data_IF_389282857811
#
_entry.id   IF_389282857811
#
_cell.length_a   1.000
_cell.length_b   1.000
_cell.length_c   1.000
_cell.angle_alpha   90.00
_cell.angle_beta   90.00
_cell.angle_gamma   90.00
#
_symmetry.space_group_name_H-M   'P 1'
#
loop_
_entity.id
_entity.type
_entity.pdbx_description
1 polymer ?
#
# COMPACT_ATOMS: atom_id res chain seq x y z
N UNK A 1 98.76 14.72 82.03
CA UNK A 1 98.21 14.96 83.23
C UNK A 1 96.30 15.00 83.20
N UNK A 2 95.76 13.79 83.50
CA UNK A 2 94.17 13.56 83.97
C UNK A 2 92.96 14.13 83.37
N UNK A 3 92.21 13.63 83.27
CA UNK A 3 91.93 11.75 83.76
C UNK A 3 90.43 11.78 82.56
N UNK A 4 90.23 10.42 82.58
CA UNK A 4 89.38 9.13 82.35
C UNK A 4 87.15 9.86 82.81
N UNK A 5 86.62 10.11 81.66
CA UNK A 5 85.17 9.26 81.90
C UNK A 5 84.78 9.05 80.45
N UNK A 6 84.51 7.88 79.73
CA UNK A 6 83.25 7.42 80.07
C UNK A 6 81.84 7.01 79.49
N UNK A 7 81.87 6.01 78.02
CA UNK A 7 79.90 5.74 77.69
C UNK A 7 79.24 6.67 76.84
N UNK A 8 78.43 6.88 76.07
CA UNK A 8 77.83 5.73 75.51
C UNK A 8 77.23 5.72 73.65
N UNK A 9 77.53 4.61 73.65
CA UNK A 9 76.43 3.89 72.41
C UNK A 9 75.09 4.97 72.11
N UNK A 10 75.06 5.21 70.67
CA UNK A 10 74.60 3.79 69.66
C UNK A 10 74.62 4.09 68.18
N UNK A 11 74.68 3.29 67.45
CA UNK A 11 75.19 3.11 65.97
C UNK A 11 73.63 3.31 65.38
N UNK A 12 73.75 4.29 64.12
CA UNK A 12 72.52 4.12 63.13
C UNK A 12 72.52 4.22 62.01
N UNK A 13 72.89 3.25 60.75
CA UNK A 13 73.05 3.51 59.79
C UNK A 13 71.79 4.17 59.01
N UNK A 14 71.61 4.70 58.53
CA UNK A 14 70.23 5.01 56.92
C UNK A 14 70.47 4.99 55.88
N UNK A 15 70.41 3.71 55.48
CA UNK A 15 70.47 3.03 53.64
C UNK A 15 69.42 3.58 52.95
N UNK A 16 69.65 4.14 51.92
CA UNK A 16 69.05 4.96 51.37
C UNK A 16 67.80 3.64 50.28
N UNK A 17 66.37 3.86 50.24
CA UNK A 17 65.81 3.14 49.42
C UNK A 17 64.91 3.32 48.15
N UNK A 18 65.14 3.51 47.25
CA UNK A 18 63.77 3.97 46.17
C UNK A 18 62.40 3.38 46.12
N UNK A 19 61.28 4.05 46.47
CA UNK A 19 60.23 3.68 46.57
C UNK A 19 59.82 3.03 44.58
N UNK A 20 59.50 2.20 44.76
CA UNK A 20 59.37 1.75 43.45
C UNK A 20 57.22 2.03 43.67
N UNK A 21 57.12 2.66 42.81
CA UNK A 21 55.98 2.67 42.74
C UNK A 21 54.99 1.72 42.22
N UNK A 22 54.49 0.41 43.13
CA UNK A 22 53.61 -0.62 42.86
C UNK A 22 52.27 -0.25 42.17
N UNK A 23 52.01 -0.09 40.62
CA UNK A 23 50.95 0.09 40.10
C UNK A 23 49.67 -0.81 40.74
N UNK A 24 49.00 -0.17 41.26
CA UNK A 24 48.12 -1.45 42.38
C UNK A 24 46.97 -1.67 40.63
N UNK A 25 47.04 -3.16 40.73
CA UNK A 25 46.26 -4.36 39.83
C UNK A 25 44.53 -3.32 39.85
N UNK A 26 43.68 -2.77 39.32
CA UNK A 26 42.77 -1.98 38.82
C UNK A 26 41.69 -3.38 39.28
N UNK A 27 41.12 -3.47 40.73
CA UNK A 27 39.93 -4.54 40.81
C UNK A 27 39.13 -5.13 40.17
N UNK A 28 38.82 -5.66 39.18
CA UNK A 28 37.93 -5.86 38.50
C UNK A 28 36.40 -6.33 38.96
N UNK A 29 35.37 -5.62 38.58
CA UNK A 29 33.98 -5.99 39.21
C UNK A 29 33.29 -7.31 38.46
N UNK A 30 32.72 -7.74 39.67
CA UNK A 30 31.88 -9.18 39.36
C UNK A 30 30.89 -8.82 38.63
N UNK A 31 30.71 -9.03 37.44
CA UNK A 31 28.91 -8.93 36.87
C UNK A 31 28.65 -10.20 35.72
N UNK A 32 27.76 -10.24 35.95
CA UNK A 32 26.81 -11.43 34.93
C UNK A 32 26.53 -10.07 33.61
N UNK A 33 27.02 -11.07 32.56
CA UNK A 33 27.21 -10.50 31.22
C UNK A 33 26.02 -11.69 30.55
N UNK A 34 25.51 -11.05 29.33
CA UNK A 34 24.68 -11.74 28.43
C UNK A 34 24.68 -11.10 27.49
N UNK A 35 24.83 -11.67 25.79
CA UNK A 35 25.00 -11.37 24.73
C UNK A 35 23.52 -10.54 24.32
N UNK A 36 23.44 -9.47 23.77
CA UNK A 36 22.43 -8.87 23.20
C UNK A 36 21.34 -9.74 21.91
N UNK A 37 20.44 -10.11 22.51
CA UNK A 37 19.30 -11.01 21.95
C UNK A 37 19.07 -10.78 20.37
N UNK A 38 18.49 -11.12 19.54
CA UNK A 38 17.52 -10.65 18.14
C UNK A 38 16.29 -10.75 18.28
N UNK A 39 15.14 -10.00 18.39
CA UNK A 39 13.86 -10.07 18.04
C UNK A 39 13.85 -9.66 17.17
N UNK A 40 12.41 -10.21 16.46
CA UNK A 40 11.76 -9.98 15.20
C UNK A 40 11.13 -8.89 15.13
N UNK A 41 10.93 -7.89 14.80
CA UNK A 41 10.16 -6.82 15.15
C UNK A 41 9.07 -6.30 13.69
N UNK A 42 8.14 -7.10 14.15
CA UNK A 42 6.89 -6.95 12.85
C UNK A 42 6.64 -5.35 12.39
N UNK A 43 7.10 -5.15 11.20
CA UNK A 43 7.30 -3.47 10.82
C UNK A 43 5.38 -3.52 10.53
N UNK A 44 4.30 -2.79 10.62
CA UNK A 44 3.28 -2.89 9.72
C UNK A 44 2.45 -0.45 9.35
N UNK A 45 2.28 -0.60 8.56
CA UNK A 45 2.07 0.41 8.08
C UNK A 45 0.55 0.67 7.45
N UNK A 46 -0.37 1.73 8.69
CA UNK A 46 -1.72 1.62 8.58
C UNK A 46 -1.99 2.72 7.82
N UNK A 47 -2.93 2.51 6.36
CA UNK A 47 -3.06 4.11 6.10
C UNK A 47 -4.24 3.86 5.60
N UNK A 48 -5.23 5.11 5.33
CA UNK A 48 -6.70 5.48 5.04
C UNK A 48 -6.58 6.06 3.68
N UNK A 49 -8.25 5.36 2.50
CA UNK A 49 -8.24 5.79 1.83
C UNK A 49 -9.84 5.77 1.68
N UNK A 50 -10.42 6.21 0.41
CA UNK A 50 -11.08 6.44 0.28
C UNK A 50 -11.33 4.68 -1.03
N UNK A 51 -12.59 3.47 -1.37
CA UNK A 51 -12.97 2.84 -2.45
C UNK A 51 -13.53 3.66 -3.03
N UNK A 52 -12.94 2.84 -4.79
CA UNK A 52 -13.57 3.05 -5.90
C UNK A 52 -14.12 1.84 -6.74
N UNK A 53 -14.93 1.64 -7.24
CA UNK A 53 -15.54 0.83 -8.17
C UNK A 53 -14.52 0.73 -8.74
N UNK A 54 -14.07 -0.55 -9.47
CA UNK A 54 -13.03 -0.87 -10.54
C UNK A 54 -13.83 -0.20 -12.14
N UNK A 55 -15.29 0.07 -12.40
CA UNK A 55 -15.28 0.86 -13.42
C UNK A 55 -16.58 1.50 -12.68
N UNK A 56 -16.87 2.61 -12.79
CA UNK A 56 -17.88 3.76 -12.13
C UNK A 56 -18.52 5.09 -13.61
N UNK A 57 -19.71 4.55 -14.21
CA UNK A 57 -19.96 5.83 -14.77
C UNK A 57 -21.00 6.09 -14.66
N UNK A 58 -21.42 7.40 -14.63
CA UNK A 58 -22.86 8.41 -14.81
C UNK A 58 -23.35 7.80 -16.38
N UNK A 59 -24.27 7.18 -16.53
CA UNK A 59 -24.98 6.73 -17.95
C UNK A 59 -25.89 8.34 -18.04
N UNK A 60 -25.77 9.05 -19.17
CA UNK A 60 -26.30 9.90 -19.28
C UNK A 60 -26.89 9.67 -21.09
N UNK A 61 -27.77 10.60 -21.58
CA UNK A 61 -28.37 10.30 -22.50
C UNK A 61 -27.47 11.37 -23.72
N UNK A 62 -27.41 10.63 -25.01
CA UNK A 62 -26.51 11.50 -26.03
C UNK A 62 -27.23 12.47 -27.18
N UNK A 63 -28.68 11.94 -26.90
CA UNK A 63 -29.51 12.73 -27.63
C UNK A 63 -30.87 13.03 -26.66
N UNK A 64 -31.52 14.19 -27.02
CA UNK A 64 -32.84 14.64 -26.39
C UNK A 64 -34.22 14.13 -26.66
N UNK A 65 -34.64 13.38 -25.99
CA UNK A 65 -36.02 12.86 -25.73
C UNK A 65 -37.17 12.67 -24.57
N UNK A 66 -37.92 12.12 -24.89
CA UNK A 66 -38.79 11.87 -23.74
C UNK A 66 -38.54 10.09 -23.38
N UNK A 67 -38.70 10.22 -22.16
CA UNK A 67 -38.36 8.64 -21.83
C UNK A 67 -39.63 8.04 -21.92
N UNK A 68 -39.91 6.92 -22.97
CA UNK A 68 -40.72 6.00 -23.35
C UNK A 68 -40.40 4.76 -22.21
N UNK A 69 -39.72 3.85 -21.73
CA UNK A 69 -39.62 2.58 -21.29
C UNK A 69 -38.51 2.86 -20.70
N UNK A 70 -38.22 2.65 -18.77
CA UNK A 70 -37.47 2.05 -17.95
C UNK A 70 -37.33 0.57 -18.28
N UNK A 71 -36.58 0.06 -18.69
CA UNK A 71 -36.15 -1.48 -18.76
C UNK A 71 -35.67 -1.80 -17.17
N UNK A 72 -35.00 -1.48 -16.41
CA UNK A 72 -34.21 -2.00 -15.57
C UNK A 72 -34.50 -1.18 -14.11
N UNK A 73 -34.60 -2.11 -13.03
CA UNK A 73 -35.03 -1.32 -11.96
C UNK A 73 -33.59 -0.91 -10.85
N UNK A 74 -33.89 -0.15 -9.91
CA UNK A 74 -33.03 0.40 -8.91
C UNK A 74 -32.10 -0.92 -8.01
N UNK A 75 -30.58 -0.89 -8.32
CA UNK A 75 -29.67 -1.86 -7.64
C UNK A 75 -29.99 -3.20 -8.34
N UNK A 76 -30.59 -3.11 -9.80
CA UNK A 76 -30.78 -4.72 -10.60
C UNK A 76 -29.28 -4.72 -11.01
N UNK A 77 -28.47 -5.97 -10.76
CA UNK A 77 -27.48 -6.40 -11.79
C UNK A 77 -28.11 -6.25 -13.06
N UNK A 78 -27.08 -6.00 -13.98
CA UNK A 78 -27.18 -5.68 -15.42
C UNK A 78 -26.05 -6.18 -16.38
N UNK A 79 -26.13 -6.59 -17.85
CA UNK A 79 -24.96 -7.28 -18.47
C UNK A 79 -24.39 -5.87 -19.47
N UNK A 80 -23.33 -6.03 -19.73
CA UNK A 80 -23.14 -5.01 -21.30
C UNK A 80 -23.93 -5.38 -22.27
N UNK A 81 -24.61 -4.40 -22.64
CA UNK A 81 -25.10 -4.27 -24.19
C UNK A 81 -26.64 -4.38 -23.32
N UNK A 82 -27.28 -4.82 -22.39
CA UNK A 82 -28.60 -4.97 -22.23
C UNK A 82 -28.90 -3.36 -21.76
N UNK A 83 -30.50 -3.42 -22.27
CA UNK A 83 -31.27 -2.08 -22.16
C UNK A 83 -31.62 -1.51 -20.89
N UNK A 84 -31.20 -0.44 -20.91
CA UNK A 84 -31.14 0.68 -19.36
C UNK A 84 -32.49 1.01 -19.42
N UNK A 85 -32.24 2.10 -20.46
CA UNK A 85 -33.30 3.30 -20.64
C UNK A 85 -33.40 3.42 -22.27
N UNK A 86 -35.22 3.37 -22.85
CA UNK A 86 -35.57 3.60 -24.17
C UNK A 86 -36.01 4.96 -24.10
N UNK A 87 -35.72 6.27 -25.25
CA UNK A 87 -36.39 7.37 -25.52
C UNK A 87 -37.30 6.88 -26.21
N UNK A 88 -38.49 8.17 -26.79
CA UNK A 88 -39.86 7.54 -27.77
C UNK A 88 -38.78 7.82 -28.95
N UNK A 89 -38.79 6.82 -30.00
CA UNK A 89 -38.37 6.32 -31.24
C UNK A 89 -39.23 6.46 -32.41
N UNK A 90 -40.63 6.43 -32.33
CA UNK A 90 -41.69 6.49 -33.40
C UNK A 90 -41.33 7.17 -34.70
N UNK A 91 -40.85 8.20 -34.35
CA UNK A 91 -40.30 9.09 -35.40
C UNK A 91 -39.05 8.72 -36.45
N UNK A 92 -37.81 7.63 -35.73
CA UNK A 92 -36.99 8.09 -35.51
C UNK A 92 -37.00 6.21 -36.45
N UNK A 93 -37.98 5.65 -36.15
CA UNK A 93 -38.06 4.11 -36.33
C UNK A 93 -38.83 4.55 -37.78
N UNK A 94 -39.78 5.68 -38.16
CA UNK A 94 -40.39 5.93 -39.27
C UNK A 94 -39.48 6.19 -40.12
N UNK A 95 -38.69 7.02 -39.71
CA UNK A 95 -37.15 7.32 -40.88
C UNK A 95 -36.27 6.17 -41.40
N UNK A 96 -35.95 5.69 -40.34
CA UNK A 96 -35.35 4.01 -40.78
C UNK A 96 -36.10 3.14 -41.81
N UNK A 97 -37.32 2.76 -41.19
CA UNK A 97 -38.64 2.24 -42.16
C UNK A 97 -38.41 3.08 -44.07
N UNK A 98 -38.19 4.45 -43.92
CA UNK A 98 -38.71 5.04 -45.19
C UNK A 98 -36.72 4.89 -45.95
N UNK A 99 -35.99 5.02 -45.42
CA UNK A 99 -34.58 4.96 -45.61
C UNK A 99 -34.16 3.45 -46.07
N UNK A 100 -34.81 2.68 -45.61
CA UNK A 100 -34.71 0.98 -46.19
C UNK A 100 -35.69 0.67 -47.19
N UNK A 101 -37.00 1.59 -47.12
CA UNK A 101 -37.66 1.46 -48.92
C UNK A 101 -37.07 2.06 -49.69
N UNK A 102 -36.16 3.41 -49.96
CA UNK A 102 -36.05 4.05 -50.84
C UNK A 102 -34.27 3.54 -50.81
N UNK A 103 -33.80 2.84 -50.35
CA UNK A 103 -32.62 1.82 -50.42
C UNK A 103 -32.71 0.33 -51.24
N UNK A 104 -34.11 0.13 -50.81
CA UNK A 104 -35.19 -1.42 -51.76
C UNK A 104 -35.20 -0.68 -53.08
N UNK A 105 -35.58 -0.16 -53.27
CA UNK A 105 -36.09 0.72 -54.85
C UNK A 105 -34.66 1.18 -55.36
N UNK A 106 -33.76 1.80 -54.76
CA UNK A 106 -32.77 2.04 -55.92
C UNK A 106 -31.71 0.46 -56.27
N UNK A 107 -31.39 -0.58 -55.40
CA UNK A 107 -31.14 -1.50 -55.42
C UNK A 107 -32.27 -2.56 -56.87
N UNK A 108 -33.50 -2.07 -56.65
CA UNK A 108 -34.05 -3.23 -57.64
C UNK A 108 -33.70 -1.54 -59.18
N UNK A 109 -33.68 -0.81 -59.00
CA UNK A 109 -33.37 0.13 -60.45
C UNK A 109 -32.19 -0.49 -61.02
N UNK A 110 -30.52 -0.66 -59.87
CA UNK A 110 -29.52 -1.27 -60.23
C UNK A 110 -29.86 -2.98 -61.01
N UNK A 111 -30.84 -3.47 -60.12
CA UNK A 111 -30.84 -5.05 -61.03
C UNK A 111 -31.14 -4.68 -62.21
N UNK A 112 -32.26 -3.80 -62.83
CA UNK A 112 -32.80 -3.28 -64.04
C UNK A 112 -32.09 -3.28 -65.07
N UNK A 113 -30.93 -2.08 -64.14
CA UNK A 113 -29.78 -1.57 -65.19
C UNK A 113 -28.70 -2.75 -65.84
N UNK A 114 -28.70 -3.55 -64.85
CA UNK A 114 -27.55 -4.64 -65.21
C UNK A 114 -27.76 -5.60 -66.18
N UNK A 115 -29.60 -5.99 -66.27
CA UNK A 115 -30.36 -6.62 -67.04
C UNK A 115 -30.62 -5.86 -68.31
N UNK A 116 -30.71 -4.56 -68.38
CA UNK A 116 -29.96 -3.46 -69.37
C UNK A 116 -29.21 -3.67 -70.48
N UNK A 117 -27.80 -3.35 -69.81
CA UNK A 117 -26.92 -3.59 -70.26
C UNK A 117 -26.54 -4.72 -70.93
N UNK A 118 -26.64 -6.34 -70.27
CA UNK A 118 -26.55 -7.20 -71.38
C UNK A 118 -27.02 -7.05 -72.41
N UNK A 119 -27.77 -6.21 -72.68
CA UNK A 119 -28.84 -5.98 -73.85
C UNK A 119 -28.24 -5.05 -74.91
N UNK A 120 -27.38 -4.67 -74.19
CA UNK A 120 -26.85 -3.21 -74.50
C UNK A 120 -27.39 -1.80 -75.20
N UNK A 121 -28.67 -1.82 -73.88
CA UNK A 121 -29.67 -1.13 -73.96
C UNK A 121 -29.36 0.51 -72.94
N UNK A 122 -28.50 0.50 -72.33
CA UNK A 122 -27.80 1.21 -71.79
C UNK A 122 -26.17 1.37 -71.04
N UNK A 123 -25.91 2.55 -71.33
CA UNK A 123 -24.32 2.56 -71.15
C UNK A 123 -23.22 1.79 -69.43
N UNK A 124 -22.51 1.92 -70.08
CA UNK A 124 -21.94 1.00 -68.55
C UNK A 124 -21.60 2.76 -67.49
N UNK A 125 -21.64 3.91 -67.89
CA UNK A 125 -21.74 5.32 -66.59
C UNK A 125 -23.01 5.45 -66.25
N UNK A 126 -23.99 4.68 -67.11
CA UNK A 126 -25.51 4.65 -65.93
C UNK A 126 -26.08 3.67 -65.43
N UNK A 127 -25.19 2.41 -65.34
CA UNK A 127 -24.86 1.27 -64.19
C UNK A 127 -23.92 2.14 -63.04
N UNK A 128 -23.01 2.77 -63.80
CA UNK A 128 -21.98 3.35 -62.42
C UNK A 128 -22.90 4.43 -61.18
N UNK A 129 -23.61 5.14 -62.77
CA UNK A 129 -24.15 6.06 -61.30
C UNK A 129 -25.63 5.31 -60.74
N UNK A 130 -25.82 4.60 -60.82
CA UNK A 130 -26.90 4.14 -60.43
C UNK A 130 -26.57 3.29 -59.05
N UNK A 131 -25.38 2.35 -59.10
CA UNK A 131 -24.57 2.28 -58.17
C UNK A 131 -23.97 3.29 -56.99
N UNK A 132 -23.57 4.43 -57.40
CA UNK A 132 -23.73 5.60 -56.77
C UNK A 132 -24.93 6.02 -56.26
N UNK A 133 -26.11 5.77 -56.49
CA UNK A 133 -27.60 6.06 -55.68
C UNK A 133 -27.86 4.94 -54.95
N UNK A 134 -27.26 3.74 -55.08
CA UNK A 134 -27.42 2.86 -54.27
C UNK A 134 -26.49 2.76 -52.90
N UNK A 135 -25.37 3.20 -52.91
CA UNK A 135 -24.25 3.57 -51.96
C UNK A 135 -24.75 4.83 -51.10
N UNK A 136 -25.44 5.27 -51.98
CA UNK A 136 -25.70 6.98 -51.04
C UNK A 136 -27.21 6.53 -50.35
N UNK A 137 -28.14 5.44 -51.09
CA UNK A 137 -29.39 5.11 -49.99
C UNK A 137 -28.79 4.25 -48.99
N UNK A 138 -27.62 3.51 -48.79
CA UNK A 138 -27.45 2.50 -47.81
C UNK A 138 -26.87 3.76 -46.94
N UNK A 139 -26.22 4.55 -47.29
CA UNK A 139 -25.63 5.42 -46.06
C UNK A 139 -26.37 6.07 -45.13
N UNK A 140 -27.58 6.29 -46.22
CA UNK A 140 -28.40 7.29 -45.10
C UNK A 140 -29.53 5.91 -44.61
N UNK A 141 -29.22 4.97 -44.91
CA UNK A 141 -30.31 4.12 -44.04
C UNK A 141 -29.11 4.00 -42.84
N UNK A 142 -28.01 3.61 -42.85
CA UNK A 142 -27.00 3.58 -41.69
C UNK A 142 -27.07 4.68 -40.81
N UNK A 143 -26.94 5.89 -41.38
CA UNK A 143 -27.31 7.64 -40.57
C UNK A 143 -28.67 6.90 -39.95
N UNK A 144 -29.90 6.74 -40.50
CA UNK A 144 -31.01 6.62 -39.84
C UNK A 144 -30.47 5.66 -38.68
N UNK A 145 -30.33 4.28 -38.90
CA UNK A 145 -29.85 3.49 -38.24
C UNK A 145 -29.52 4.12 -36.95
N UNK A 146 -27.90 4.22 -36.95
CA UNK A 146 -27.43 5.34 -35.74
C UNK A 146 -28.07 6.01 -34.96
N UNK A 147 -29.07 6.86 -35.50
CA UNK A 147 -29.67 7.78 -34.82
C UNK A 147 -30.90 7.10 -33.86
N UNK A 148 -31.20 5.81 -34.53
CA UNK A 148 -32.15 5.00 -33.92
C UNK A 148 -31.69 4.27 -32.72
N UNK A 149 -30.15 4.07 -32.74
CA UNK A 149 -28.98 3.25 -31.57
C UNK A 149 -29.13 4.63 -30.61
N UNK A 150 -28.75 5.75 -30.66
CA UNK A 150 -28.44 6.68 -29.85
C UNK A 150 -29.92 6.79 -28.86
N UNK A 151 -31.35 6.42 -29.42
CA UNK A 151 -32.16 5.92 -28.35
C UNK A 151 -32.35 5.42 -27.47
N UNK A 152 -31.15 3.85 -27.43
CA UNK A 152 -31.51 3.29 -26.72
C UNK A 152 -30.30 3.15 -26.25
N UNK A 153 -30.08 3.23 -24.69
CA UNK A 153 -29.51 3.72 -23.49
C UNK A 153 -28.93 2.16 -22.59
N UNK A 154 -27.78 1.66 -23.62
CA UNK A 154 -27.61 -0.04 -22.94
C UNK A 154 -25.92 0.27 -21.91
N UNK A 155 -26.14 -0.91 -21.33
CA UNK A 155 -25.14 -1.13 -20.07
C UNK A 155 -23.44 -0.49 -21.38
N UNK A 156 -22.33 -0.35 -20.97
CA UNK A 156 -21.09 -0.50 -21.11
C UNK A 156 -20.37 -1.55 -20.87
N UNK A 157 -20.60 -1.90 -19.42
CA UNK A 157 -20.17 -3.16 -18.95
C UNK A 157 -21.38 -4.03 -18.18
N UNK A 158 -20.45 -4.79 -16.96
CA UNK A 158 -21.60 -5.57 -16.57
C UNK A 158 -21.67 -5.19 -15.29
N UNK A 159 -22.45 -4.90 -14.45
CA UNK A 159 -22.40 -3.49 -13.35
C UNK A 159 -24.09 -4.28 -12.42
N UNK A 160 -24.13 -2.83 -11.32
CA UNK A 160 -25.19 -2.45 -10.49
C UNK A 160 -25.74 -1.40 -11.03
N UNK A 161 -27.10 -1.25 -11.28
CA UNK A 161 -27.70 0.03 -11.46
C UNK A 161 -27.94 1.05 -10.36
N UNK A 162 -27.62 2.12 -10.14
CA UNK A 162 -27.75 2.69 -9.09
C UNK A 162 -29.76 3.52 -9.08
N UNK A 163 -29.86 4.68 -8.21
CA UNK A 163 -31.41 4.55 -7.99
C UNK A 163 -31.59 4.74 -9.50
N UNK A 164 -33.06 5.38 -9.70
CA UNK A 164 -33.83 6.04 -10.76
C UNK A 164 -34.50 7.11 -10.46
N UNK A 165 -34.35 8.03 -10.10
CA UNK A 165 -34.13 9.51 -9.82
C UNK A 165 -35.73 10.21 -10.89
N UNK A 166 -36.37 9.22 -12.13
CA UNK A 166 -37.51 9.90 -12.90
C UNK A 166 -38.23 8.91 -13.36
N UNK A 167 -39.22 9.58 -13.81
CA UNK A 167 -40.35 8.51 -14.09
C UNK A 167 -39.99 8.58 -15.76
N UNK A 168 -41.60 7.06 -16.39
CA UNK A 168 -41.92 7.45 -17.75
C UNK A 168 -42.25 8.69 -18.21
N UNK A 169 -41.95 9.17 -19.48
CA UNK A 169 -42.32 10.35 -19.79
C UNK A 169 -41.88 11.69 -19.34
N UNK A 170 -40.68 11.81 -18.82
CA UNK A 170 -39.73 12.53 -18.40
C UNK A 170 -39.02 13.40 -19.58
N UNK A 171 -38.57 14.83 -19.89
CA UNK A 171 -37.89 14.58 -20.96
C UNK A 171 -36.56 14.77 -20.57
N UNK A 172 -35.42 14.34 -21.58
CA UNK A 172 -34.04 14.45 -21.09
C UNK A 172 -33.49 15.01 -21.86
N UNK A 173 -32.35 15.96 -21.83
CA UNK A 173 -31.48 16.24 -23.10
C UNK A 173 -30.25 15.35 -23.01
N UNK A 174 -29.20 15.56 -24.00
CA UNK A 174 -27.73 15.11 -24.61
C UNK A 174 -26.86 16.12 -23.06
N UNK A 175 -26.51 14.72 -22.49
CA UNK A 175 -25.39 15.13 -21.66
C UNK A 175 -26.31 15.03 -20.28
N UNK A 176 -27.72 14.89 -19.68
CA UNK A 176 -28.40 14.59 -18.78
C UNK A 176 -27.84 13.13 -18.32
N UNK A 177 -27.66 12.80 -17.16
CA UNK A 177 -26.90 11.82 -16.19
C UNK A 177 -28.62 10.99 -16.18
N UNK A 178 -28.69 10.01 -16.01
CA UNK A 178 -30.10 8.91 -15.66
C UNK A 178 -29.82 8.40 -14.70
N UNK A 179 -28.79 7.58 -14.84
CA UNK A 179 -28.45 6.79 -13.67
C UNK A 179 -26.84 6.22 -13.43
N UNK A 180 -26.85 5.93 -12.55
CA UNK A 180 -25.08 5.12 -12.23
C UNK A 180 -25.18 3.83 -12.37
N UNK A 181 -23.88 3.46 -13.01
CA UNK A 181 -23.83 2.38 -13.13
C UNK A 181 -22.19 1.59 -12.75
N UNK A 182 -22.33 0.76 -11.89
CA UNK A 182 -21.04 0.29 -10.63
C UNK A 182 -20.53 -1.08 -10.95
N UNK A 183 -19.50 -1.31 -11.35
CA UNK A 183 -18.54 -2.56 -11.18
C UNK A 183 -18.69 -3.05 -9.42
N UNK A 184 -19.40 -3.37 -8.55
CA UNK A 184 -19.04 -3.78 -7.71
C UNK A 184 -18.22 -5.18 -6.93
N UNK A 185 -17.80 -5.94 -8.43
CA UNK A 185 -17.03 -7.30 -8.03
C UNK A 185 -15.78 -7.11 -7.26
N UNK A 186 -15.09 -6.26 -7.75
CA UNK A 186 -13.48 -5.63 -6.89
C UNK A 186 -13.57 -4.24 -6.88
N UNK A 187 -13.24 -3.86 -5.81
CA UNK A 187 -13.45 -2.83 -5.10
C UNK A 187 -11.72 -1.89 -4.85
N UNK A 188 -11.47 -0.27 -5.72
CA UNK A 188 -9.97 -0.48 -5.92
C UNK A 188 -9.51 0.69 -4.65
N UNK A 189 -8.63 0.19 -4.23
CA UNK A 189 -7.79 1.49 -3.30
C UNK A 189 -6.61 2.16 -3.60
N UNK A 190 -6.88 3.71 -3.76
CA UNK A 190 -5.47 4.45 -4.02
C UNK A 190 -4.98 4.78 -3.00
N UNK A 191 -3.73 4.27 -2.23
CA UNK A 191 -3.13 4.77 -1.11
C UNK A 191 -1.66 5.60 -1.32
N UNK A 192 -1.94 6.80 -0.45
CA UNK A 192 -0.81 7.71 -0.35
C UNK A 192 0.76 6.85 -0.07
N UNK A 193 1.77 6.21 0.01
CA UNK A 193 2.53 5.53 0.78
C UNK A 193 3.72 6.32 0.91
N UNK A 194 4.18 6.66 2.11
CA UNK A 194 5.49 7.41 1.99
C UNK A 194 6.49 6.71 1.39
N UNK A 195 7.50 7.10 0.64
CA UNK A 195 8.63 7.21 -0.12
C UNK A 195 9.72 6.57 0.74
N UNK A 196 9.89 6.39 2.09
CA UNK A 196 10.89 5.62 2.41
C UNK A 196 10.42 4.25 2.73
N UNK A 197 8.85 3.72 2.44
CA UNK A 197 8.80 2.32 2.51
C UNK A 197 8.69 1.78 0.77
N UNK A 198 9.33 2.63 -0.15
CA UNK A 198 9.45 2.29 -1.36
C UNK A 198 9.83 0.81 -1.18
N UNK A 199 11.43 0.06 -1.18
CA UNK A 199 11.81 -1.22 -0.93
C UNK A 199 10.97 -1.87 -0.52
N UNK A 200 9.87 -1.37 0.30
CA UNK A 200 9.18 -2.84 0.90
C UNK A 200 8.29 -3.00 0.62
N UNK A 201 8.40 -2.53 -0.64
CA UNK A 201 6.67 -2.49 -1.38
C UNK A 201 6.41 -3.13 -2.57
N UNK A 202 6.03 -4.35 -2.76
CA UNK A 202 5.98 -5.24 -3.40
C UNK A 202 4.43 -5.64 -4.05
N UNK A 203 4.27 -6.09 -5.75
CA UNK A 203 3.35 -6.12 -5.83
C UNK A 203 2.99 -7.33 -5.66
N UNK A 204 1.73 -7.99 -5.54
CA UNK A 204 1.44 -9.08 -4.69
C UNK A 204 0.95 -9.38 -3.56
N UNK A 205 1.68 -8.14 -2.56
CA UNK A 205 1.60 -8.24 -1.23
C UNK A 205 -0.08 -8.09 -0.97
N UNK A 206 -0.29 -8.76 0.32
CA UNK A 206 -1.07 -8.65 1.02
C UNK A 206 -1.59 -7.50 1.83
N UNK A 207 -2.65 -6.91 1.63
CA UNK A 207 -3.39 -6.04 2.79
C UNK A 207 -4.30 -6.21 3.34
N UNK A 208 -4.41 -5.75 4.97
CA UNK A 208 -5.74 -6.27 5.53
C UNK A 208 -6.36 -4.74 5.72
N UNK A 209 -7.76 -5.00 4.61
CA UNK A 209 -8.80 -3.34 5.31
C UNK A 209 -9.84 -3.72 5.82
N UNK A 210 -10.55 -2.60 6.94
CA UNK A 210 -11.05 -2.87 8.07
C UNK A 210 -11.59 -1.35 7.42
N UNK A 211 -13.02 -1.26 7.89
CA UNK A 211 -14.06 -0.42 7.78
C UNK A 211 -14.59 -0.11 8.70
N UNK A 212 -15.11 1.05 8.86
CA UNK A 212 -16.56 1.30 10.49
C UNK A 212 -17.62 0.89 9.92
N UNK A 213 -18.04 0.70 8.70
CA UNK A 213 -19.24 0.10 8.19
C UNK A 213 -18.72 -1.54 8.78
N UNK A 214 -18.51 -1.91 9.21
CA UNK A 214 -18.38 -3.70 9.38
C UNK A 214 -17.34 -3.71 10.25
N UNK A 215 -17.62 -3.76 11.74
CA UNK A 215 -16.60 -3.66 12.30
C UNK A 215 -16.22 -5.09 13.14
N UNK A 216 -14.97 -5.30 13.47
CA UNK A 216 -14.54 -6.48 13.59
C UNK A 216 -14.48 -7.15 12.12
N UNK A 217 -14.75 -7.03 10.89
CA UNK A 217 -14.46 -7.52 9.77
C UNK A 217 -13.63 -7.37 9.16
N UNK A 218 -12.29 -8.49 8.63
CA UNK A 218 -11.33 -8.00 7.59
C UNK A 218 -11.88 -8.44 6.45
N UNK A 219 -11.27 -7.52 5.64
CA UNK A 219 -11.23 -7.77 4.02
C UNK A 219 -9.89 -7.93 3.23
N UNK A 220 -9.59 -9.18 2.56
CA UNK A 220 -8.45 -9.03 1.97
C UNK A 220 -8.20 -8.17 0.77
N UNK A 221 -6.83 -7.59 0.73
CA UNK A 221 -6.83 -6.71 -1.00
C UNK A 221 -5.16 -7.27 -1.13
N UNK A 222 -4.81 -7.17 -2.39
CA UNK A 222 -3.92 -7.27 -2.98
C UNK A 222 -3.46 -6.22 -3.92
N UNK A 223 -1.79 -6.05 -3.57
CA UNK A 223 -1.45 -4.48 -4.12
C UNK A 223 -0.94 -4.76 -5.67
N UNK A 224 -1.77 -4.94 -6.58
CA UNK A 224 -1.84 -4.69 -8.18
C UNK A 224 -1.06 -4.04 -9.11
N UNK A 225 -0.89 -2.27 -8.36
CA UNK A 225 0.05 -1.60 -9.26
C UNK A 225 0.71 -0.54 -7.99
N UNK A 226 2.30 -0.36 -8.51
CA UNK A 226 2.71 0.67 -7.65
C UNK A 226 3.10 1.57 -8.70
N UNK A 227 3.01 2.89 -8.83
CA UNK A 227 2.97 4.06 -9.30
C UNK A 227 4.51 4.27 -9.58
N UNK A 228 4.27 5.03 -11.04
CA UNK A 228 6.03 5.17 -11.70
C UNK A 228 6.87 6.15 -11.06
N UNK A 229 5.92 7.21 -10.87
CA UNK A 229 6.31 8.75 -10.06
C UNK A 229 6.38 8.71 -8.56
N UNK A 230 6.73 9.58 -7.55
CA UNK A 230 6.74 10.13 -6.41
C UNK A 230 6.56 11.62 -6.96
N UNK A 231 5.03 11.40 -5.95
CA UNK A 231 4.67 13.17 -6.15
C UNK A 231 5.76 13.61 -5.44
N UNK A 232 6.21 14.85 -6.26
CA UNK A 232 7.20 15.72 -5.53
C UNK A 232 7.13 17.07 -4.22
N UNK A 233 6.02 17.04 -4.27
CA UNK A 233 5.01 18.01 -3.10
C UNK A 233 5.13 17.26 -1.77
N UNK A 234 4.95 16.04 -2.01
CA UNK A 234 4.32 15.08 -0.51
C UNK A 234 5.13 14.34 -0.72
N UNK A 235 6.33 13.76 -1.14
CA UNK A 235 7.35 12.82 -1.48
C UNK A 235 6.30 11.46 -0.74
N UNK A 236 4.98 11.19 -1.49
CA UNK A 236 4.05 9.73 -1.90
C UNK A 236 4.01 9.33 -3.20
N UNK A 237 4.18 8.20 -2.59
CA UNK A 237 4.09 7.32 -3.63
C UNK A 237 2.41 6.79 -4.09
N UNK A 238 1.71 6.40 -5.23
CA UNK A 238 0.58 6.25 -5.14
C UNK A 238 0.67 4.23 -5.50
N UNK A 239 0.11 3.80 -4.10
CA UNK A 239 0.06 2.18 -4.22
C UNK A 239 -1.53 1.74 -4.74
N UNK A 240 -1.61 0.82 -5.65
CA UNK A 240 -3.19 0.59 -5.91
C UNK A 240 -2.90 -0.79 -5.67
N UNK A 241 -4.53 -0.90 -4.87
CA UNK A 241 -4.75 -1.74 -3.72
C UNK A 241 -6.12 -2.37 -4.24
N UNK A 242 -6.32 -3.83 -5.20
CA UNK A 242 -7.65 -4.60 -4.85
C UNK A 242 -8.28 -5.37 -4.06
N UNK A 243 -9.18 -5.32 -3.61
CA UNK A 243 -10.17 -5.56 -3.04
C UNK A 243 -11.34 -6.32 -3.61
N UNK A 244 -11.41 -8.14 -3.17
CA UNK A 244 -12.21 -8.72 -3.58
C UNK A 244 -13.82 -8.52 -2.86
N UNK A 245 -14.95 -8.30 -3.16
CA UNK A 245 -16.49 -7.64 -2.68
C UNK A 245 -17.36 -8.91 -3.20
N UNK A 246 -17.22 -10.11 -2.83
CA UNK A 246 -18.19 -11.04 -3.27
C UNK A 246 -19.17 -11.05 -2.96
N UNK A 247 -19.63 -10.57 -1.48
CA UNK A 247 -20.70 -10.47 -0.95
C UNK A 247 -21.02 -8.83 -0.94
N UNK A 248 -20.39 -8.15 -1.79
CA UNK A 248 -20.92 -6.63 -2.32
C UNK A 248 -21.12 -5.46 -1.17
N UNK A 249 -20.45 -6.01 0.08
CA UNK A 249 -20.51 -5.47 1.23
C UNK A 249 -19.32 -3.82 1.33
N UNK A 250 -18.47 -3.95 0.28
CA UNK A 250 -18.22 -2.92 -0.31
C UNK A 250 -18.46 -1.71 -0.76
N UNK A 251 -18.84 -0.65 -0.87
CA UNK A 251 -19.15 0.41 -1.51
C UNK A 251 -18.31 1.29 -2.24
N UNK A 252 -18.35 2.13 -3.63
CA UNK A 252 -17.86 3.25 -4.24
C UNK A 252 -18.09 4.61 -2.96
N UNK A 253 -16.80 5.36 -2.64
CA UNK A 253 -16.87 6.29 -1.47
C UNK A 253 -16.85 5.93 -0.41
N UNK A 254 -16.88 4.38 0.17
CA UNK A 254 -16.73 4.08 1.57
C UNK A 254 -15.02 4.03 2.20
N UNK A 255 -14.37 4.69 3.17
CA UNK A 255 -13.52 4.77 4.07
C UNK A 255 -13.08 3.30 4.70
N UNK A 256 -11.79 3.07 4.30
CA UNK A 256 -11.30 1.88 4.64
C UNK A 256 -9.49 2.11 5.06
N UNK A 257 -9.45 1.89 5.95
CA UNK A 257 -8.38 1.65 7.11
C UNK A 257 -7.39 0.29 6.55
N UNK A 258 -6.34 0.64 5.34
CA UNK A 258 -5.38 -0.33 5.08
C UNK A 258 -4.30 -0.65 5.83
N UNK A 259 -4.02 -2.14 6.51
CA UNK A 259 -2.88 -2.13 7.01
C UNK A 259 -2.22 -2.72 6.21
N UNK A 260 -0.85 -2.66 6.37
CA UNK A 260 0.52 -3.34 5.25
C UNK A 260 1.03 -3.60 6.06
N UNK A 261 1.60 -4.88 6.38
CA UNK A 261 2.42 -5.49 6.94
C UNK A 261 3.53 -5.91 6.19
N UNK A 262 4.93 -6.03 6.60
CA UNK A 262 6.15 -5.95 6.37
C UNK A 262 6.90 -6.84 6.54
N UNK A 263 8.10 -7.24 5.83
CA UNK A 263 8.86 -8.37 6.53
C UNK A 263 9.71 -8.34 7.55
N UNK A 264 9.40 -8.82 9.01
CA UNK A 264 9.86 -8.42 10.27
C UNK A 264 11.87 -8.33 10.09
N UNK A 265 11.87 -7.09 11.04
CA UNK A 265 13.71 -6.56 11.49
C UNK A 265 13.61 -7.38 12.58
N UNK A 266 14.71 -7.93 12.65
CA UNK A 266 16.25 -7.91 13.92
C UNK A 266 16.18 -7.28 14.21
N UNK A 267 15.82 -6.56 15.44
CA UNK A 267 16.44 -5.56 16.22
C UNK A 267 17.32 -6.12 17.14
N UNK A 268 18.22 -5.68 18.22
CA UNK A 268 18.71 -5.66 19.19
C UNK A 268 17.83 -5.28 20.35
N UNK A 269 17.58 -6.56 21.09
CA UNK A 269 16.91 -6.48 22.47
C UNK A 269 17.88 -6.86 23.43
N UNK A 270 17.01 -6.12 24.52
CA UNK A 270 18.24 -6.10 25.79
C UNK A 270 17.44 -6.33 27.09
N UNK A 271 17.37 -7.16 28.31
CA UNK A 271 17.15 -6.85 29.58
C UNK A 271 17.04 -5.61 29.89
N UNK A 272 15.48 -5.23 30.68
CA UNK A 272 15.64 -3.39 30.89
C UNK A 272 16.80 -3.45 31.98
N UNK A 273 16.82 -4.59 32.65
CA UNK A 273 18.26 -4.43 34.01
C UNK A 273 19.08 -3.86 33.90
N UNK A 274 19.56 -3.97 32.37
CA UNK A 274 20.79 -3.74 31.82
C UNK A 274 21.55 -2.63 31.25
N UNK A 275 20.03 -1.72 31.35
CA UNK A 275 20.08 -0.02 31.26
C UNK A 275 20.57 0.73 32.60
N UNK A 276 21.53 1.65 32.51
CA UNK A 276 21.51 2.36 33.24
C UNK A 276 21.38 4.00 32.72
N UNK A 277 20.22 4.05 33.86
CA UNK A 277 19.95 5.79 33.71
C UNK A 277 20.69 7.35 33.95
N UNK A 278 21.06 7.80 33.25
CA UNK A 278 21.85 9.07 33.28
C UNK A 278 21.05 10.64 32.99
N UNK A 279 20.52 10.68 33.44
CA UNK A 279 19.42 11.90 33.73
C UNK A 279 18.59 11.81 31.88
N UNK A 280 18.70 12.74 31.26
CA UNK A 280 17.72 11.98 30.08
C UNK A 280 18.13 11.41 29.06
N UNK A 281 19.42 10.63 29.59
CA UNK A 281 20.52 9.77 28.44
C UNK A 281 20.45 8.31 28.65
N UNK A 282 20.49 7.27 27.86
CA UNK A 282 19.94 5.89 28.58
C UNK A 282 21.57 5.28 28.01
N UNK A 283 22.01 4.18 29.06
CA UNK A 283 23.46 3.56 28.47
C UNK A 283 23.51 2.28 28.90
N UNK A 284 24.61 1.58 27.91
CA UNK A 284 24.69 0.50 28.77
C UNK A 284 25.97 -0.19 28.72
N UNK A 285 26.70 -0.91 29.44
CA UNK A 285 28.05 -1.38 29.26
C UNK A 285 27.81 -2.63 28.56
N UNK A 286 28.92 -1.92 27.52
CA UNK A 286 29.54 -2.74 26.35
C UNK A 286 30.43 -3.66 26.87
N UNK A 287 31.26 -4.89 27.13
CA UNK A 287 32.47 -5.55 27.38
C UNK A 287 33.11 -6.32 26.07
N UNK A 288 34.15 -5.49 25.87
CA UNK A 288 35.20 -5.96 24.61
C UNK A 288 35.78 -7.26 24.97
N UNK A 289 36.88 -7.65 24.06
CA UNK A 289 37.30 -9.43 24.07
C UNK A 289 38.80 -8.92 25.09
N UNK A 290 38.78 -7.78 25.88
CA UNK A 290 39.54 -7.58 26.44
C UNK A 290 39.38 -7.17 27.82
N UNK A 291 37.71 -7.66 28.21
CA UNK A 291 36.99 -7.69 29.18
C UNK A 291 36.93 -6.38 29.98
N UNK A 292 36.96 -4.97 29.40
CA UNK A 292 37.03 -3.86 29.73
C UNK A 292 35.63 -3.56 29.45
N UNK A 293 34.49 -2.85 30.33
CA UNK A 293 33.36 -2.23 30.17
C UNK A 293 33.26 -0.58 29.46
N UNK A 294 32.71 -0.68 28.18
CA UNK A 294 32.55 0.73 27.70
C UNK A 294 31.41 0.64 27.96
N UNK A 295 31.12 2.50 28.56
CA UNK A 295 29.51 2.66 28.19
C UNK A 295 29.50 3.33 27.53
N UNK A 296 28.54 2.99 26.45
CA UNK A 296 27.87 3.07 25.50
C UNK A 296 26.20 4.10 25.51
N UNK A 297 26.07 4.89 24.94
CA UNK A 297 25.00 5.64 24.99
C UNK A 297 23.89 4.86 23.92
N UNK A 298 22.96 4.61 24.35
CA UNK A 298 21.67 3.94 23.84
C UNK A 298 20.44 4.71 23.18
N UNK A 299 19.70 4.20 22.41
CA UNK A 299 18.61 4.96 21.58
C UNK A 299 17.36 4.01 22.12
N UNK A 300 16.06 3.72 23.32
CA UNK A 300 15.50 3.15 22.88
C UNK A 300 14.22 3.02 22.18
N UNK A 301 14.42 1.67 22.49
CA UNK A 301 12.70 1.48 20.96
C UNK A 301 11.47 1.13 21.63
N UNK A 302 10.69 0.31 21.70
CA UNK A 302 9.58 -0.53 22.03
C UNK A 302 10.24 -1.37 23.13
N UNK A 303 8.95 -1.12 24.59
CA UNK A 303 9.08 -2.14 25.70
C UNK A 303 8.52 -3.19 25.42
N UNK A 304 9.10 -4.59 25.30
CA UNK A 304 8.42 -6.03 25.44
C UNK A 304 8.77 -6.27 26.44
N UNK A 305 7.56 -6.30 27.55
CA UNK A 305 7.09 -7.04 28.71
C UNK A 305 8.96 -6.51 29.34
N UNK A 306 9.59 -7.45 29.91
CA UNK A 306 10.48 -7.12 30.46
C UNK A 306 12.18 -7.05 29.94
N UNK A 307 11.98 -6.44 28.60
CA UNK A 307 13.04 -6.46 27.62
C UNK A 307 12.84 -4.91 27.00
N UNK A 308 13.57 -4.49 26.05
CA UNK A 308 13.72 -3.20 25.42
C UNK A 308 14.37 -3.42 24.09
N UNK A 309 13.70 -2.95 23.39
CA UNK A 309 14.38 -2.65 21.76
C UNK A 309 15.13 -1.94 21.78
N UNK A 310 16.25 -1.90 21.03
CA UNK A 310 16.94 -0.84 20.79
C UNK A 310 17.53 -0.60 19.27
N UNK A 311 17.38 1.06 19.08
CA UNK A 311 17.09 1.52 18.15
C UNK A 311 18.61 1.75 17.02
N UNK A 312 18.90 2.01 18.08
CA UNK A 312 20.31 2.65 17.99
C UNK A 312 21.68 2.31 19.28
N UNK A 313 22.79 2.61 18.76
CA UNK A 313 24.23 1.76 19.50
C UNK A 313 24.52 0.63 20.02
N UNK A 314 24.25 -0.12 20.01
CA UNK A 314 24.19 -1.69 19.83
C UNK A 314 24.10 -2.49 18.68
N UNK A 315 24.82 -3.71 18.36
CA UNK A 315 24.59 -4.68 17.90
C UNK A 315 24.48 -6.28 17.98
N UNK A 316 23.57 -6.94 17.45
CA UNK A 316 23.18 -8.04 18.01
C UNK A 316 24.31 -9.00 17.89
N UNK A 317 24.57 -9.72 19.04
CA UNK A 317 25.51 -10.51 19.74
C UNK A 317 26.17 -9.84 20.47
N UNK A 318 26.72 -8.51 20.62
CA UNK A 318 27.65 -7.65 21.44
C UNK A 318 27.46 -8.31 23.02
N UNK A 319 28.60 -8.32 23.89
CA UNK A 319 27.94 -8.73 25.23
C UNK A 319 27.82 -7.66 26.09
N UNK A 320 27.00 -7.69 26.74
CA UNK A 320 26.37 -6.73 27.77
C UNK A 320 26.30 -6.86 29.22
N UNK A 321 26.64 -6.16 30.16
CA UNK A 321 26.54 -5.71 31.27
C UNK A 321 24.68 -6.06 31.94
N UNK A 322 24.43 -6.92 32.33
CA UNK A 322 23.20 -7.50 32.77
C UNK A 322 22.73 -7.13 34.51
N UNK A 323 23.87 -7.10 35.36
CA UNK A 323 23.74 -7.51 36.88
C UNK A 323 25.21 -6.63 37.25
N UNK A 324 24.93 -6.15 38.10
CA UNK A 324 26.46 -5.41 38.80
C UNK A 324 26.64 -4.28 38.73
N UNK A 325 25.68 -3.65 37.52
CA UNK A 325 25.31 -2.00 37.31
C UNK A 325 26.34 -0.85 38.48
N UNK A 326 25.68 -1.16 40.01
CA UNK A 326 25.90 0.02 40.61
C UNK A 326 27.17 0.45 41.02
N UNK A 327 28.46 -0.62 40.38
CA UNK A 327 29.48 -0.22 40.45
C UNK A 327 30.29 -0.03 39.61
N UNK A 328 29.93 0.03 38.51
CA UNK A 328 30.19 0.46 36.87
C UNK A 328 30.86 1.34 36.49
N UNK A 329 31.81 1.71 36.00
CA UNK A 329 32.13 2.98 35.14
C UNK A 329 32.74 2.83 34.05
N UNK A 330 32.89 3.80 33.00
CA UNK A 330 33.49 3.64 31.75
C UNK A 330 35.18 3.15 31.99
N UNK A 331 35.53 2.51 31.38
CA UNK A 331 36.79 1.69 31.15
C UNK A 331 37.16 0.60 32.36
N UNK A 332 35.96 0.28 33.11
CA UNK A 332 36.80 -0.65 34.21
C UNK A 332 36.86 -2.26 33.89
N UNK A 333 38.00 -2.78 34.36
CA UNK A 333 37.95 -4.21 34.04
C UNK A 333 36.74 -5.26 34.82
N UNK A 334 35.90 -6.23 34.30
CA UNK A 334 35.06 -6.89 34.65
C UNK A 334 35.75 -8.35 34.69
N UNK A 335 34.79 -9.04 35.95
CA UNK A 335 35.07 -10.20 35.69
C UNK A 335 33.84 -10.90 35.78
N UNK A 336 33.37 -11.74 34.79
CA UNK A 336 32.04 -12.48 34.48
C UNK A 336 31.71 -13.79 35.61
N UNK A 337 30.43 -13.52 36.49
CA UNK A 337 30.05 -14.31 36.84
C UNK A 337 28.57 -15.23 36.12
N UNK A 338 28.36 -15.82 37.15
CA UNK A 338 26.81 -16.69 36.87
C UNK A 338 25.55 -15.84 37.65
N UNK A 339 24.13 -15.99 36.92
CA UNK A 339 23.50 -15.52 37.89
C UNK A 339 23.53 -15.67 39.67
N UNK A 340 24.55 -16.60 39.90
CA UNK A 340 24.13 -16.98 41.23
C UNK A 340 25.13 -15.95 41.90
N UNK A 341 26.34 -15.39 41.17
CA UNK A 341 27.35 -14.59 42.31
C UNK A 341 28.94 -15.26 42.14
N UNK A 342 28.68 -16.82 41.41
CA UNK A 342 29.99 -17.38 41.49
C UNK A 342 30.46 -16.94 40.07
N UNK A 343 31.95 -17.06 40.33
CA UNK A 343 32.93 -16.83 39.29
C UNK A 343 32.82 -17.66 38.11
N UNK A 344 33.06 -17.55 37.10
CA UNK A 344 33.16 -18.74 35.60
C UNK A 344 34.55 -18.64 35.17
N UNK A 345 35.10 -19.12 36.47
CA UNK A 345 36.31 -19.53 35.38
C UNK A 345 35.92 -20.58 34.18
N UNK A 346 36.19 -19.94 33.12
CA UNK A 346 36.73 -20.57 32.38
C UNK A 346 37.86 -21.56 32.08
N UNK A 347 38.05 -22.72 32.38
CA UNK A 347 39.48 -23.78 32.07
C UNK A 347 39.59 -23.46 31.17
N UNK A 348 41.20 -22.47 30.99
CA UNK A 348 42.45 -23.24 29.94
C UNK A 348 42.31 -24.69 29.52
N UNK A 349 43.05 -24.79 28.19
CA UNK A 349 43.00 -25.74 27.64
C UNK A 349 43.59 -27.14 28.58
#
# INVERSE_FOLDING_TARGET
>A
MKKTTLLCLTLAATFYYPSAFAAGAAKAIPVVIEPVQNHQVSQTLSLVGKLKADQSVYIASEVSGKVDVIAVKANQQVKKGQLLVQLNDDKTRAAVNEANAYLRDEQRKLTEFERLVKRNAITQTEIDAQKASVEIAQARLDAAKANLGDLRITAPFDGTVGFIDFSRGKMVSAGNDLLTLDNLSLMQLDLQVPERYLSKIKRGMTVIGQTGAWPGRSFEGKVVGIDSRINQETLNLRVRIHFSNQERLLKPGMLISAKLDFEPISAPIIPVQALEYSGTKRFVYVVNDDRIAQRTEVHLGARIENEVVIEDGLAIGQRIVVQGIVNMRDGVAVTEVNALGQPIEQGAQ
#
